data_IF_319414819275
#
_entry.id   IF_319414819275
#
_cell.length_a   1.000
_cell.length_b   1.000
_cell.length_c   1.000
_cell.angle_alpha   90.00
_cell.angle_beta   90.00
_cell.angle_gamma   90.00
#
_symmetry.space_group_name_H-M   'P 1'
#
loop_
_entity.id
_entity.type
_entity.pdbx_description
1 polymer ?
#
# COMPACT_ATOMS: atom_id res chain seq x y z
N UNK A 1 -13.52 26.38 56.29
CA UNK A 1 -14.33 25.16 55.78
C UNK A 1 -14.39 25.45 54.50
N UNK A 2 -14.36 26.54 54.43
CA UNK A 2 -14.45 26.98 52.61
C UNK A 2 -13.47 26.33 51.66
N UNK A 3 -12.48 26.62 51.73
CA UNK A 3 -11.59 26.15 50.72
C UNK A 3 -11.47 24.62 50.61
N UNK A 4 -12.33 23.33 50.98
CA UNK A 4 -12.17 22.52 50.87
C UNK A 4 -13.38 22.46 49.95
N UNK A 5 -14.42 22.91 49.44
CA UNK A 5 -15.12 22.83 48.07
C UNK A 5 -14.71 23.35 46.91
N UNK A 6 -13.47 24.49 47.07
CA UNK A 6 -12.71 24.84 45.46
C UNK A 6 -12.14 24.00 45.05
N UNK A 7 -11.88 22.79 45.62
CA UNK A 7 -11.03 21.70 44.85
C UNK A 7 -11.58 21.00 44.32
N UNK A 8 -12.73 20.26 44.63
CA UNK A 8 -13.66 19.31 44.11
C UNK A 8 -14.58 19.55 42.88
N UNK A 9 -14.96 21.03 42.58
CA UNK A 9 -15.69 21.42 41.17
C UNK A 9 -14.05 21.43 40.61
N UNK A 10 -13.08 22.20 40.39
CA UNK A 10 -12.17 21.75 39.70
C UNK A 10 -11.46 20.58 39.08
N UNK A 11 -11.54 20.28 39.66
CA UNK A 11 -11.44 18.45 39.45
C UNK A 11 -12.44 17.85 38.04
N UNK A 12 -13.46 18.25 38.62
CA UNK A 12 -14.73 18.08 37.63
C UNK A 12 -14.89 18.52 36.07
N UNK A 13 -14.72 19.63 36.35
CA UNK A 13 -14.77 20.56 35.18
C UNK A 13 -13.34 20.48 34.68
N UNK A 14 -12.25 20.00 34.68
CA UNK A 14 -10.98 19.88 34.07
C UNK A 14 -11.14 18.17 32.97
N UNK A 15 -11.50 17.57 33.95
CA UNK A 15 -11.90 16.20 33.63
C UNK A 15 -12.94 16.38 32.17
N UNK A 16 -13.81 16.91 32.29
CA UNK A 16 -15.30 16.90 31.48
C UNK A 16 -14.55 17.58 30.09
N UNK A 17 -13.76 19.02 30.33
CA UNK A 17 -13.13 19.88 29.03
C UNK A 17 -11.72 18.77 28.38
N UNK A 18 -11.35 18.06 29.35
CA UNK A 18 -10.39 17.31 28.78
C UNK A 18 -11.19 15.60 27.83
N UNK A 19 -12.63 15.60 28.31
CA UNK A 19 -13.04 14.87 27.58
C UNK A 19 -13.82 14.66 25.87
N UNK A 20 -14.59 16.48 26.43
CA UNK A 20 -14.80 17.25 25.45
C UNK A 20 -13.95 17.57 24.38
N UNK A 21 -12.39 18.12 24.38
CA UNK A 21 -11.74 18.55 23.70
C UNK A 21 -10.76 16.61 23.00
N UNK A 22 -11.05 16.24 23.57
CA UNK A 22 -10.32 15.01 22.92
C UNK A 22 -11.77 14.00 22.20
N UNK A 23 -12.92 14.51 22.11
CA UNK A 23 -14.30 13.82 21.29
C UNK A 23 -14.35 14.92 20.49
N UNK A 24 -13.80 16.15 19.91
CA UNK A 24 -13.92 17.43 18.92
C UNK A 24 -12.95 17.04 18.35
N UNK A 25 -11.44 16.83 18.72
CA UNK A 25 -10.38 16.18 18.13
C UNK A 25 -10.42 14.98 17.38
N UNK A 26 -10.99 14.16 17.71
CA UNK A 26 -11.36 12.47 17.13
C UNK A 26 -12.13 13.17 15.80
N UNK A 27 -13.49 13.75 15.99
CA UNK A 27 -14.53 14.08 15.49
C UNK A 27 -13.68 14.85 14.05
N UNK A 28 -13.41 15.82 14.26
CA UNK A 28 -12.14 16.58 13.37
C UNK A 28 -10.92 16.04 12.50
N UNK A 29 -10.71 14.58 13.29
CA UNK A 29 -9.93 13.69 11.85
C UNK A 29 -10.73 12.81 11.46
N UNK A 30 -11.99 12.45 12.55
CA UNK A 30 -12.61 11.38 10.83
C UNK A 30 -13.37 12.57 9.52
N UNK A 31 -13.79 13.71 9.92
CA UNK A 31 -14.20 14.64 8.88
C UNK A 31 -12.91 14.49 7.68
N UNK A 32 -11.87 14.86 8.46
CA UNK A 32 -10.50 15.17 7.53
C UNK A 32 -10.26 13.88 6.29
N UNK A 33 -10.42 12.52 7.38
CA UNK A 33 -10.42 11.04 6.35
C UNK A 33 -11.48 10.87 5.39
N UNK A 34 -12.76 11.81 5.70
CA UNK A 34 -13.90 12.10 5.08
C UNK A 34 -13.72 12.43 3.73
N UNK A 35 -13.11 13.79 4.20
CA UNK A 35 -12.37 14.54 2.83
C UNK A 35 -11.57 14.34 2.34
N UNK A 36 -10.38 13.30 2.49
CA UNK A 36 -9.20 12.90 2.13
C UNK A 36 -9.86 11.97 1.37
N UNK A 37 -10.54 11.26 1.50
CA UNK A 37 -11.30 9.73 0.60
C UNK A 37 -12.02 10.85 -0.45
N UNK A 38 -12.86 11.98 -0.36
CA UNK A 38 -13.38 12.62 -1.47
C UNK A 38 -12.77 12.88 -1.98
N UNK A 39 -11.69 13.69 -1.97
CA UNK A 39 -10.60 14.24 -2.83
C UNK A 39 -10.02 13.46 -3.63
N UNK A 40 -9.60 12.22 -3.06
CA UNK A 40 -9.15 11.50 -4.17
C UNK A 40 -10.12 10.37 -5.24
N UNK A 41 -11.36 10.27 -4.61
CA UNK A 41 -12.34 10.05 -5.75
C UNK A 41 -12.91 11.14 -6.67
N UNK A 42 -11.96 12.40 -6.83
CA UNK A 42 -12.36 13.14 -6.94
C UNK A 42 -11.07 12.95 -8.09
N UNK A 43 -9.93 13.05 -7.78
CA UNK A 43 -9.00 13.27 -8.04
C UNK A 43 -8.70 12.37 -9.13
N UNK A 44 -9.28 10.88 -9.17
CA UNK A 44 -8.91 10.02 -10.10
C UNK A 44 -9.10 10.21 -11.75
N UNK A 45 -9.78 10.75 -12.28
CA UNK A 45 -10.49 11.72 -13.14
C UNK A 45 -9.13 12.16 -13.60
N UNK A 46 -8.49 11.64 -14.79
CA UNK A 46 -7.64 12.24 -15.64
C UNK A 46 -5.73 11.74 -15.02
N UNK A 47 -6.06 11.39 -13.78
CA UNK A 47 -5.07 10.96 -12.75
C UNK A 47 -4.44 9.46 -12.50
N UNK A 48 -5.21 8.56 -13.19
CA UNK A 48 -5.06 7.20 -13.34
C UNK A 48 -4.14 6.58 -14.45
N UNK A 49 -3.35 5.43 -14.31
CA UNK A 49 -2.61 4.97 -15.76
C UNK A 49 -3.84 3.80 -15.64
N UNK A 50 -3.82 3.65 -17.12
CA UNK A 50 -4.74 2.27 -17.75
C UNK A 50 -3.55 1.06 -17.77
N UNK A 51 -4.26 0.53 -17.28
CA UNK A 51 -3.82 -1.44 -17.69
C UNK A 51 -4.90 -1.76 -18.14
N UNK A 52 -4.72 -2.39 -19.48
CA UNK A 52 -5.63 -3.79 -19.74
C UNK A 52 -7.25 -2.95 -19.83
N UNK A 53 -7.29 -1.79 -20.24
CA UNK A 53 -8.36 -1.10 -20.05
C UNK A 53 -8.78 -1.14 -18.10
N UNK A 54 -8.22 -1.07 -17.47
CA UNK A 54 -8.45 -0.80 -16.19
C UNK A 54 -7.96 0.74 -15.74
N UNK A 55 -8.15 1.38 -14.83
CA UNK A 55 -7.43 2.79 -14.27
C UNK A 55 -7.22 2.02 -13.18
N UNK A 56 -5.84 2.64 -12.89
CA UNK A 56 -5.34 2.16 -11.36
C UNK A 56 -4.70 3.16 -11.11
N UNK A 57 -4.85 3.80 -9.59
CA UNK A 57 -4.21 4.68 -8.81
C UNK A 57 -2.80 4.59 -8.84
N UNK A 58 -1.71 5.44 -9.02
CA UNK A 58 -0.44 5.31 -8.74
C UNK A 58 0.08 5.61 -7.15
N UNK A 59 0.53 4.89 -6.14
CA UNK A 59 1.16 5.31 -4.74
C UNK A 59 1.46 6.94 -4.50
N UNK A 60 2.20 7.26 -6.00
CA UNK A 60 2.19 8.58 -5.50
C UNK A 60 0.73 9.64 -5.39
N UNK A 61 0.09 9.35 -5.89
CA UNK A 61 -1.02 10.19 -6.47
C UNK A 61 -1.75 10.17 -4.40
N UNK A 62 -2.07 8.49 -4.47
CA UNK A 62 -2.76 7.99 -2.96
C UNK A 62 -1.66 9.31 -1.46
N UNK A 63 -0.38 9.47 -1.92
CA UNK A 63 0.53 9.80 -0.93
C UNK A 63 0.03 11.26 -1.05
N UNK A 64 -0.06 11.97 -2.34
CA UNK A 64 -0.13 13.17 -2.47
C UNK A 64 -1.45 13.68 -1.94
N UNK A 65 -2.18 12.97 -2.26
CA UNK A 65 -3.87 13.29 -1.86
C UNK A 65 -3.68 13.27 0.18
N UNK A 66 -2.72 12.30 0.30
CA UNK A 66 -2.95 12.00 1.67
C UNK A 66 -2.26 13.34 2.70
N UNK A 67 -0.88 13.34 1.76
CA UNK A 67 -0.50 15.05 2.31
C UNK A 67 -1.23 15.97 2.45
N UNK A 68 -2.22 16.11 1.15
CA UNK A 68 -2.36 17.49 0.98
C UNK A 68 -3.36 17.82 1.51
N UNK A 69 -4.11 17.07 2.30
CA UNK A 69 -4.98 16.92 3.44
C UNK A 69 -4.93 16.60 4.62
N UNK A 70 -4.32 15.82 4.92
CA UNK A 70 -3.58 15.56 6.54
C UNK A 70 -2.55 16.20 6.66
N UNK A 71 -1.27 16.82 6.10
CA UNK A 71 -0.76 17.52 6.13
C UNK A 71 0.34 16.06 7.30
N UNK A 72 0.98 16.97 8.18
CA UNK A 72 1.72 16.21 9.47
C UNK A 72 0.97 15.50 10.27
N UNK A 73 -0.28 15.53 10.44
CA UNK A 73 -1.18 14.76 10.84
C UNK A 73 -1.18 13.29 10.68
N UNK A 74 -0.94 12.65 9.47
CA UNK A 74 -0.75 11.90 8.28
C UNK A 74 0.35 10.97 8.72
N UNK A 75 1.12 10.45 9.59
CA UNK A 75 2.70 9.67 9.24
C UNK A 75 2.37 7.92 8.52
N UNK A 76 3.65 8.02 7.48
CA UNK A 76 3.52 6.26 7.15
C UNK A 76 4.76 5.67 7.38
N UNK A 77 4.65 4.71 8.11
CA UNK A 77 6.01 4.30 8.51
C UNK A 77 6.07 2.85 7.87
N UNK A 78 7.09 2.46 7.37
CA UNK A 78 7.71 0.71 6.91
C UNK A 78 8.36 0.37 7.34
N UNK A 79 8.28 -1.16 8.08
CA UNK A 79 9.29 -2.09 8.24
C UNK A 79 9.75 -3.30 7.63
N UNK A 80 10.60 -3.79 7.58
CA UNK A 80 11.37 -4.99 7.02
C UNK A 80 10.42 -5.83 7.91
N UNK A 81 9.94 -6.68 7.57
CA UNK A 81 9.63 -8.06 8.55
C UNK A 81 10.43 -9.11 8.18
N UNK A 82 10.64 -9.14 7.06
CA UNK A 82 11.70 -10.40 6.83
C UNK A 82 12.29 -10.02 5.58
N UNK A 83 13.89 -10.47 5.52
CA UNK A 83 14.94 -10.19 4.12
C UNK A 83 15.83 -11.62 4.39
N UNK A 84 15.75 -11.91 3.26
CA UNK A 84 16.88 -12.65 2.94
C UNK A 84 17.59 -12.62 1.31
N UNK A 85 18.33 -13.94 0.74
CA UNK A 85 19.08 -13.75 -0.32
C UNK A 85 17.78 -13.86 -1.42
N UNK A 86 16.72 -14.76 -1.09
CA UNK A 86 15.63 -15.45 -1.87
C UNK A 86 13.91 -14.07 -1.89
N UNK A 87 13.87 -13.17 -1.05
CA UNK A 87 12.89 -12.61 -0.98
C UNK A 87 12.61 -11.43 0.37
N UNK A 88 11.78 -10.53 0.34
CA UNK A 88 11.60 -9.72 1.47
C UNK A 88 10.30 -9.29 1.57
N UNK A 89 10.06 -9.34 2.72
CA UNK A 89 8.49 -8.84 2.99
C UNK A 89 8.94 -7.54 3.64
N UNK A 90 8.39 -6.37 3.57
CA UNK A 90 7.51 -5.13 3.84
C UNK A 90 6.20 -5.03 4.48
N UNK A 91 6.59 -4.60 5.99
CA UNK A 91 5.10 -4.19 6.57
C UNK A 91 4.93 -2.43 6.46
N UNK A 92 4.32 -1.99 5.77
CA UNK A 92 3.77 -0.18 6.21
C UNK A 92 1.86 -0.21 6.92
N UNK A 93 2.36 1.09 7.56
CA UNK A 93 1.54 1.50 8.44
C UNK A 93 1.34 2.99 8.84
N UNK A 94 -0.17 3.35 8.36
CA UNK A 94 -1.00 4.76 8.42
C UNK A 94 -1.28 5.01 9.95
N UNK A 95 -1.09 6.02 10.38
CA UNK A 95 -1.08 6.84 11.55
C UNK A 95 -1.46 8.14 10.96
N UNK A 96 -3.07 8.45 11.72
CA UNK A 96 -3.57 9.76 11.80
C UNK A 96 -3.84 9.85 13.29
N UNK A 97 -3.07 11.36 13.54
CA UNK A 97 -3.19 11.82 15.05
C UNK A 97 -2.56 10.94 16.03
N UNK A 98 -1.32 9.95 15.99
CA UNK A 98 -0.70 9.03 16.34
C UNK A 98 -1.24 7.66 16.81
N UNK A 99 -2.34 7.73 15.57
CA UNK A 99 -3.55 6.42 15.93
C UNK A 99 -3.23 5.19 14.53
N UNK A 100 -2.75 4.33 14.50
CA UNK A 100 -2.67 3.35 13.60
C UNK A 100 -4.49 3.16 12.98
N UNK A 101 -3.80 3.44 12.04
CA UNK A 101 -5.34 3.38 11.21
C UNK A 101 -5.67 2.18 9.83
N UNK A 102 -4.32 1.95 9.36
CA UNK A 102 -4.00 1.06 8.33
C UNK A 102 -2.99 0.19 8.21
N UNK A 103 -2.91 -0.43 7.45
CA UNK A 103 -1.69 -1.77 7.55
C UNK A 103 -1.53 -2.25 6.05
N UNK A 104 -0.59 -1.83 5.19
CA UNK A 104 -0.05 -2.97 4.65
C UNK A 104 0.60 -3.74 4.67
N UNK A 105 1.23 -5.21 3.75
CA UNK A 105 2.04 -6.01 3.38
C UNK A 105 2.19 -6.36 2.12
N UNK A 106 3.29 -6.41 1.88
CA UNK A 106 4.06 -6.70 0.41
C UNK A 106 5.65 -7.87 0.73
N UNK A 107 5.47 -8.91 -0.31
CA UNK A 107 6.32 -9.92 -0.44
C UNK A 107 6.48 -9.43 -1.70
N UNK A 108 8.10 -9.63 -1.97
CA UNK A 108 8.86 -9.31 -3.19
C UNK A 108 9.96 -10.96 -3.40
N UNK A 109 9.72 -11.19 -4.08
CA UNK A 109 10.82 -12.47 -4.61
C UNK A 109 11.96 -11.78 -5.90
N UNK A 110 13.33 -11.75 -4.90
CA UNK A 110 14.48 -11.46 -5.34
C UNK A 110 14.55 -12.25 -7.40
N UNK A 111 14.40 -13.54 -7.61
CA UNK A 111 14.58 -13.94 -8.45
C UNK A 111 13.22 -13.59 -9.44
N UNK A 112 12.20 -13.18 -8.98
CA UNK A 112 10.72 -12.72 -10.07
C UNK A 112 11.19 -11.95 -11.26
N UNK A 113 11.75 -10.78 -11.08
CA UNK A 113 12.29 -9.82 -12.36
C UNK A 113 13.63 -9.74 -12.15
N UNK A 114 14.38 -9.14 -13.17
CA UNK A 114 15.36 -8.60 -13.63
C UNK A 114 15.44 -7.33 -12.59
N UNK A 115 14.87 -6.63 -12.63
CA UNK A 115 14.70 -5.50 -11.61
C UNK A 115 14.96 -6.61 -10.36
N UNK A 116 13.55 -7.11 -9.92
CA UNK A 116 13.96 -7.67 -8.48
C UNK A 116 14.89 -7.71 -7.91
N UNK A 117 15.82 -8.36 -8.95
CA UNK A 117 17.39 -8.87 -8.17
C UNK A 117 18.56 -7.45 -7.36
N UNK A 118 17.79 -6.45 -8.19
CA UNK A 118 18.46 -5.13 -7.12
C UNK A 118 17.46 -3.83 -6.28
N UNK A 119 16.05 -4.22 -6.65
CA UNK A 119 15.45 -3.28 -6.21
C UNK A 119 13.81 -3.99 -5.66
N UNK A 120 14.47 -5.35 -5.01
CA UNK A 120 13.12 -6.06 -4.45
C UNK A 120 12.18 -5.36 -3.27
N UNK A 121 13.48 -4.58 -2.37
CA UNK A 121 13.29 -3.80 -1.03
C UNK A 121 12.48 -2.67 -1.63
N UNK A 122 12.78 -1.85 -2.31
CA UNK A 122 12.36 -0.55 -2.86
C UNK A 122 10.75 -0.88 -3.33
N UNK A 123 10.28 -1.73 -4.24
CA UNK A 123 9.27 -2.41 -4.92
C UNK A 123 8.61 -2.99 -3.59
N UNK A 124 9.12 -4.00 -2.67
CA UNK A 124 7.94 -4.25 -1.42
C UNK A 124 7.68 -2.44 -0.73
N UNK A 125 9.09 -1.80 -0.53
CA UNK A 125 7.77 -0.72 0.54
C UNK A 125 6.75 -0.21 -0.71
N UNK A 126 6.95 0.20 -1.72
CA UNK A 126 6.44 0.76 -2.59
C UNK A 126 4.94 0.20 -2.42
N UNK A 127 4.94 -1.37 -2.96
CA UNK A 127 3.66 -2.12 -3.08
C UNK A 127 2.63 -1.71 -1.66
N UNK A 128 3.49 -2.02 0.08
CA UNK A 128 3.10 -1.84 0.96
C UNK A 128 2.64 -0.93 1.25
N UNK A 129 3.02 0.40 1.32
CA UNK A 129 2.41 1.75 1.25
C UNK A 129 1.18 1.84 0.36
N UNK A 130 1.44 1.51 -1.07
CA UNK A 130 0.21 1.24 -1.36
C UNK A 130 -0.91 0.25 -0.87
N UNK A 131 -0.76 -0.61 -0.64
CA UNK A 131 -1.60 -1.34 0.03
C UNK A 131 -2.11 -0.76 1.51
N UNK A 132 -1.63 -0.38 1.84
CA UNK A 132 -1.74 0.30 3.35
C UNK A 132 -3.04 1.80 3.13
N UNK A 133 -2.65 2.02 1.97
CA UNK A 133 -3.03 3.57 1.51
C UNK A 133 -4.61 3.20 0.93
N UNK A 134 -4.36 2.19 -0.03
CA UNK A 134 -5.91 1.65 -0.14
C UNK A 134 -6.77 0.71 0.82
N UNK A 135 -6.41 0.21 2.45
CA UNK A 135 -7.09 -0.27 2.54
C UNK A 135 -7.78 0.85 3.67
N UNK A 136 -7.12 2.29 3.80
CA UNK A 136 -7.49 3.72 4.41
C UNK A 136 -8.83 4.30 3.45
N UNK A 137 -8.93 3.44 2.25
CA UNK A 137 -10.04 3.81 1.98
C UNK A 137 -9.70 4.62 0.08
N UNK A 138 -8.33 5.03 0.32
CA UNK A 138 -7.83 5.95 -1.11
C UNK A 138 -7.23 4.59 -2.12
N UNK A 139 -8.52 4.21 -2.65
CA UNK A 139 -8.43 3.15 -3.50
C UNK A 139 -10.42 3.78 -4.55
N UNK A 140 -10.03 2.87 -5.90
CA UNK A 140 -11.04 2.73 -7.10
C UNK A 140 -11.33 1.66 -7.16
N UNK A 141 -11.55 0.75 -6.64
CA UNK A 141 -12.40 -0.32 -6.25
C UNK A 141 -11.63 -1.32 -6.29
N UNK A 142 -10.01 -1.51 -6.51
CA UNK A 142 -8.98 -1.87 -6.86
C UNK A 142 -7.87 -1.58 -6.07
N UNK A 143 -7.52 -2.62 -5.13
CA UNK A 143 -6.59 -2.34 -4.14
C UNK A 143 -4.67 -2.70 -4.52
N UNK A 144 -4.62 -3.01 -5.45
CA UNK A 144 -3.40 -2.79 -6.36
C UNK A 144 -3.11 -1.57 -6.58
N UNK A 145 -2.24 -1.00 -6.55
CA UNK A 145 -1.00 0.10 -7.63
C UNK A 145 -1.25 -0.44 -8.64
N UNK A 146 -0.99 1.19 -9.49
CA UNK A 146 -0.75 1.02 -10.69
C UNK A 146 0.83 0.32 -10.91
N UNK A 147 1.70 0.36 -10.07
CA UNK A 147 3.13 0.17 -9.86
C UNK A 147 3.03 -1.76 -9.76
N UNK A 148 2.39 -1.75 -8.44
CA UNK A 148 1.63 -3.35 -8.67
C UNK A 148 1.84 -4.40 -9.53
N UNK A 149 0.45 -3.74 -10.50
CA UNK A 149 -0.06 -4.54 -11.60
C UNK A 149 1.30 -4.63 -12.69
N UNK A 150 1.70 -2.84 -13.08
CA UNK A 150 2.71 -2.66 -14.14
C UNK A 150 3.98 -4.13 -13.92
N UNK A 151 4.64 -3.79 -12.22
CA UNK A 151 5.53 -5.06 -12.46
C UNK A 151 5.02 -6.35 -12.57
N UNK A 152 3.49 -6.94 -12.11
CA UNK A 152 2.89 -8.42 -12.38
C UNK A 152 3.23 -8.40 -13.51
N UNK A 153 3.23 -7.81 -14.52
CA UNK A 153 2.84 -7.55 -16.12
C UNK A 153 4.19 -7.75 -16.57
N UNK A 154 5.40 -7.42 -16.43
CA UNK A 154 6.54 -7.28 -16.69
C UNK A 154 7.20 -8.59 -16.05
N UNK A 155 6.80 -9.47 -14.79
CA UNK A 155 7.61 -10.46 -14.63
C UNK A 155 6.70 -11.75 -15.27
N UNK A 156 5.49 -11.43 -15.49
CA UNK A 156 4.78 -12.51 -16.47
C UNK A 156 5.49 -12.63 -17.88
N UNK A 157 5.85 -11.38 -18.81
CA UNK A 157 6.62 -11.68 -20.01
C UNK A 157 7.80 -11.80 -20.24
N UNK A 158 8.86 -11.66 -18.51
CA UNK A 158 9.80 -12.02 -18.67
C UNK A 158 9.64 -13.70 -18.40
N UNK A 159 9.25 -14.11 -17.68
CA UNK A 159 9.12 -15.91 -17.69
C UNK A 159 8.64 -16.07 -19.26
N UNK A 160 7.93 -15.71 -19.50
CA UNK A 160 7.04 -16.02 -21.25
C UNK A 160 8.54 -15.72 -22.22
N UNK A 161 9.64 -15.40 -21.83
CA UNK A 161 10.75 -14.89 -23.00
C UNK A 161 11.95 -15.30 -22.54
N UNK A 162 11.67 -16.19 -21.19
CA UNK A 162 12.65 -17.33 -20.56
C UNK A 162 12.68 -18.86 -21.09
N UNK A 163 11.33 -18.65 -21.13
CA UNK A 163 10.28 -20.27 -22.02
C UNK A 163 10.41 -20.29 -23.22
N UNK A 164 10.41 -19.15 -23.91
CA UNK A 164 10.29 -19.44 -25.34
C UNK A 164 11.67 -19.33 -26.08
N UNK A 165 12.81 -18.40 -25.14
CA UNK A 165 14.49 -18.93 -25.29
C UNK A 165 14.30 -20.53 -25.32
N UNK A 166 13.98 -20.94 -24.59
CA UNK A 166 14.44 -22.72 -23.87
C UNK A 166 13.71 -23.29 -24.94
N UNK A 167 12.54 -22.71 -25.40
CA UNK A 167 11.92 -24.00 -26.76
C UNK A 167 12.65 -23.81 -27.74
N UNK A 168 13.47 -22.53 -27.79
CA UNK A 168 13.94 -22.86 -29.09
C UNK A 168 15.51 -23.58 -29.19
N UNK A 169 15.80 -24.13 -27.95
CA UNK A 169 16.88 -25.05 -27.82
C UNK A 169 16.25 -26.33 -27.86
N UNK A 170 14.94 -26.60 -28.49
CA UNK A 170 14.26 -28.34 -27.97
C UNK A 170 14.43 -28.30 -29.74
N UNK A 171 15.37 -29.82 -29.43
CA UNK A 171 15.97 -30.58 -30.59
C UNK A 171 14.94 -31.89 -31.02
N UNK A 172 14.56 -32.02 -30.49
CA UNK A 172 13.51 -33.63 -30.55
C UNK A 172 12.09 -33.47 -29.18
N UNK A 173 11.36 -34.45 -29.62
CA UNK A 173 9.70 -34.35 -29.63
C UNK A 173 9.91 -34.76 -27.96
N UNK A 174 10.75 -35.43 -27.15
CA UNK A 174 10.93 -35.67 -25.85
C UNK A 174 11.15 -34.68 -24.67
N UNK A 175 12.23 -33.98 -25.69
CA UNK A 175 12.76 -32.50 -24.92
C UNK A 175 11.20 -31.49 -24.60
N UNK A 176 10.85 -31.57 -26.04
CA UNK A 176 9.38 -30.96 -26.27
C UNK A 176 8.14 -31.22 -25.07
N UNK A 177 8.26 -32.48 -25.00
CA UNK A 177 7.05 -32.50 -24.27
C UNK A 177 7.65 -32.63 -22.56
N UNK A 178 8.72 -32.62 -22.49
CA UNK A 178 8.92 -32.13 -21.41
C UNK A 178 9.04 -30.68 -20.88
N UNK A 179 9.16 -30.17 -21.55
CA UNK A 179 9.22 -28.41 -21.93
C UNK A 179 7.67 -27.98 -21.89
N UNK A 180 6.66 -28.49 -22.49
CA UNK A 180 5.43 -28.01 -22.09
C UNK A 180 4.60 -28.71 -21.00
N UNK A 181 5.13 -29.72 -19.91
CA UNK A 181 5.23 -29.93 -18.64
C UNK A 181 5.42 -28.79 -17.97
N UNK A 182 6.95 -28.75 -18.29
CA UNK A 182 7.39 -27.51 -16.94
C UNK A 182 6.42 -26.19 -17.40
N UNK A 183 6.16 -25.50 -18.89
CA UNK A 183 5.67 -24.59 -18.39
C UNK A 183 4.34 -24.29 -19.25
N UNK A 184 3.77 -24.99 -18.61
CA UNK A 184 2.35 -25.21 -18.82
C UNK A 184 1.09 -24.39 -18.54
N UNK A 185 1.65 -23.87 -17.16
CA UNK A 185 0.85 -22.30 -17.18
C UNK A 185 1.05 -20.89 -17.71
N UNK A 186 2.25 -21.21 -18.86
CA UNK A 186 2.65 -19.92 -19.17
C UNK A 186 1.77 -20.05 -20.69
N UNK A 187 1.60 -21.10 -20.57
CA UNK A 187 0.42 -21.37 -22.26
C UNK A 187 -0.98 -21.04 -21.82
#
# INVERSE_FOLDING_TARGET
ELKKFGAIYNVSTTHQLHTLNHRRLLYMSADKLVSTITDFKKSLNGSTIKIHNNDYATVALRIGILRRNLGTAATISSQIIHQDDKKVIVRSEVFIDGKLVSTGLAEELRAASRINQTSALENAETSAVGRALAMLGLTNDKIASAEEVSGAIVQSDQKLTAALFELDKVSHLGAYQSWLTTNKELM
#
